data_IF_188704158986
#
_entry.id   IF_188704158986
#
_cell.length_a   1.000
_cell.length_b   1.000
_cell.length_c   1.000
_cell.angle_alpha   90.00
_cell.angle_beta   90.00
_cell.angle_gamma   90.00
#
_symmetry.space_group_name_H-M   'P 1'
#
loop_
_entity.id
_entity.type
_entity.pdbx_description
1 polymer ?
#
# COMPACT_ATOMS: atom_id res chain seq x y z
N UNK A 1 -8.86 17.12 8.42
CA UNK A 1 -8.27 16.06 7.23
C UNK A 1 -7.13 15.55 7.54
N UNK A 2 -7.29 14.34 7.78
CA UNK A 2 -6.13 13.36 8.34
C UNK A 2 -5.20 13.14 7.33
N UNK A 3 -4.38 13.32 7.60
CA UNK A 3 -3.11 13.16 6.52
C UNK A 3 -2.96 11.72 6.20
N UNK A 4 -2.37 11.87 4.61
CA UNK A 4 -1.66 10.22 4.79
C UNK A 4 -0.34 10.17 4.77
N UNK A 5 -0.45 8.62 6.12
CA UNK A 5 0.71 8.83 6.54
C UNK A 5 2.01 8.01 5.48
N UNK A 6 3.35 8.33 5.59
CA UNK A 6 4.54 7.59 4.59
C UNK A 6 4.34 6.27 5.53
N UNK A 7 4.72 5.52 4.50
CA UNK A 7 4.60 3.90 4.73
C UNK A 7 5.44 3.37 3.83
N UNK A 8 6.20 2.82 4.53
CA UNK A 8 7.38 1.69 4.11
C UNK A 8 7.63 0.85 3.10
N UNK A 9 8.27 0.45 2.27
CA UNK A 9 7.94 -0.73 1.71
C UNK A 9 7.40 -2.08 2.60
N UNK A 10 8.31 -2.37 3.52
CA UNK A 10 8.13 -3.40 4.75
C UNK A 10 6.51 -3.19 5.13
N UNK A 11 6.31 -1.79 5.51
CA UNK A 11 4.83 -1.24 6.90
C UNK A 11 3.72 -1.55 5.26
N UNK A 12 4.33 -1.25 4.10
CA UNK A 12 3.02 -1.62 3.16
C UNK A 12 2.74 -3.28 2.94
N UNK A 13 3.55 -4.69 3.42
CA UNK A 13 3.24 -5.42 3.07
C UNK A 13 1.91 -5.53 4.74
N UNK A 14 2.60 -5.33 5.65
CA UNK A 14 1.57 -5.07 6.94
C UNK A 14 -0.40 -4.57 6.18
N UNK A 15 -0.03 -3.49 6.04
CA UNK A 15 -1.04 -2.56 5.65
C UNK A 15 -2.06 -3.77 4.33
N UNK A 16 -1.25 -4.03 3.48
CA UNK A 16 -2.44 -4.93 2.31
C UNK A 16 -3.05 -6.41 3.21
N UNK A 17 -2.13 -6.79 4.33
CA UNK A 17 -2.95 -7.64 4.66
C UNK A 17 -4.47 -7.13 5.75
N UNK A 18 -4.51 -6.12 6.34
CA UNK A 18 -5.42 -5.39 6.75
C UNK A 18 -6.40 -4.72 6.34
N UNK A 19 -6.29 -4.24 4.66
CA UNK A 19 -7.01 -4.00 3.98
C UNK A 19 -7.77 -5.26 3.32
N UNK A 20 -6.67 -6.48 3.40
CA UNK A 20 -8.19 -7.60 2.88
C UNK A 20 -8.99 -7.66 3.89
N UNK A 21 -8.48 -7.87 4.86
CA UNK A 21 -9.35 -8.50 6.33
C UNK A 21 -8.66 -7.65 7.68
N UNK A 22 -10.04 -6.89 8.58
CA UNK A 22 -9.97 -6.63 9.69
C UNK A 22 -11.11 -6.21 10.20
N UNK A 23 -11.33 -6.20 11.39
CA UNK A 23 -9.83 -6.42 12.73
C UNK A 23 -9.56 -8.04 12.64
N UNK A 24 -7.94 -7.94 12.91
CA UNK A 24 -7.33 -9.07 13.35
C UNK A 24 -5.79 -8.75 14.39
N UNK A 25 -5.94 -10.17 14.82
CA UNK A 25 -5.07 -9.21 15.51
C UNK A 25 -3.34 -9.58 15.03
N UNK A 26 -2.65 -9.65 15.99
CA UNK A 26 -1.06 -9.64 15.60
C UNK A 26 -0.45 -10.39 15.07
N UNK A 27 -1.30 -12.28 15.80
CA UNK A 27 -0.49 -13.03 15.67
C UNK A 27 -1.18 -13.99 14.07
N UNK A 28 -2.37 -13.12 14.02
CA UNK A 28 -2.70 -13.19 12.74
C UNK A 28 -1.70 -12.45 11.46
N UNK A 29 -1.82 -11.47 11.59
CA UNK A 29 -0.74 -11.03 10.68
C UNK A 29 0.89 -11.84 10.84
N UNK A 30 1.21 -12.20 11.63
CA UNK A 30 2.48 -12.57 11.51
C UNK A 30 2.25 -14.29 10.71
N UNK A 31 1.07 -15.05 11.04
CA UNK A 31 0.52 -15.78 9.95
C UNK A 31 0.72 -15.39 8.73
N UNK A 32 0.46 -14.21 8.14
CA UNK A 32 0.09 -14.18 6.88
C UNK A 32 1.24 -13.50 5.84
N UNK A 33 2.29 -12.94 7.06
CA UNK A 33 3.66 -12.45 6.06
C UNK A 33 4.36 -12.75 6.69
N UNK A 34 4.86 -13.33 7.68
CA UNK A 34 6.05 -13.58 8.61
C UNK A 34 6.95 -14.78 6.93
N UNK A 35 6.56 -15.87 7.06
CA UNK A 35 6.63 -16.80 5.79
C UNK A 35 7.86 -16.53 4.60
N UNK A 36 6.21 -16.18 3.98
CA UNK A 36 6.67 -15.00 2.26
C UNK A 36 7.71 -13.92 2.69
N UNK A 37 7.61 -13.13 3.69
CA UNK A 37 8.78 -12.63 3.83
C UNK A 37 10.17 -12.85 4.26
N UNK A 38 10.14 -13.86 4.96
CA UNK A 38 11.01 -14.14 5.46
C UNK A 38 11.76 -13.82 6.76
N UNK A 39 10.44 -13.19 7.77
CA UNK A 39 10.58 -12.25 8.70
C UNK A 39 10.19 -12.55 9.94
N UNK A 40 11.04 -12.63 11.31
CA UNK A 40 10.41 -13.30 12.19
C UNK A 40 9.48 -12.64 13.07
N UNK A 41 8.66 -13.16 13.84
CA UNK A 41 6.96 -12.34 14.61
C UNK A 41 7.35 -11.01 15.25
N UNK A 42 8.94 -10.98 15.72
CA UNK A 42 9.21 -9.77 16.29
C UNK A 42 9.47 -8.72 15.38
N UNK A 43 9.86 -8.71 14.58
CA UNK A 43 9.64 -8.26 13.13
C UNK A 43 8.51 -7.80 12.90
N UNK A 44 7.60 -8.51 12.59
CA UNK A 44 6.19 -8.17 12.24
C UNK A 44 5.26 -7.38 13.33
N UNK A 45 5.67 -8.11 14.57
CA UNK A 45 4.99 -6.06 15.67
C UNK A 45 5.76 -5.47 15.85
N UNK A 46 6.88 -5.12 15.27
CA UNK A 46 7.38 -3.96 15.47
C UNK A 46 6.76 -3.09 14.45
N UNK A 47 6.56 -3.67 13.37
CA UNK A 47 5.85 -2.57 12.23
C UNK A 47 5.17 -2.45 11.67
N UNK A 48 3.88 -3.43 13.01
CA UNK A 48 2.61 -3.02 13.39
C UNK A 48 3.03 -1.95 14.51
N UNK A 49 3.46 -1.91 15.46
CA UNK A 49 3.61 -1.12 16.47
C UNK A 49 4.04 0.40 15.74
N UNK A 50 4.87 0.45 14.77
CA UNK A 50 4.79 1.93 13.95
C UNK A 50 3.93 2.36 13.20
N UNK A 51 3.48 1.35 12.53
CA UNK A 51 1.82 1.74 12.20
C UNK A 51 0.87 2.85 12.52
N UNK A 52 0.63 1.55 14.19
CA UNK A 52 0.14 2.56 15.07
C UNK A 52 0.06 3.79 15.16
N UNK A 53 1.70 3.81 15.81
CA UNK A 53 2.43 4.77 15.85
C UNK A 53 2.29 6.22 14.81
N UNK A 54 1.65 5.83 13.72
CA UNK A 54 1.90 6.99 12.15
C UNK A 54 0.47 7.10 12.00
N UNK A 55 -0.49 6.21 13.17
CA UNK A 55 -1.99 6.47 13.02
C UNK A 55 -2.68 6.15 11.48
N UNK A 56 -1.79 4.89 10.81
CA UNK A 56 -2.24 4.22 9.67
C UNK A 56 -3.26 3.18 9.95
N UNK A 57 -2.75 2.58 11.71
CA UNK A 57 -3.33 0.83 12.18
C UNK A 57 -4.02 1.60 13.20
N UNK A 58 -5.30 1.65 13.87
CA UNK A 58 -5.75 1.64 14.92
C UNK A 58 -6.24 0.18 15.62
N UNK A 59 -6.31 -0.02 16.76
CA UNK A 59 -6.53 -1.23 17.60
C UNK A 59 -7.64 -1.13 18.41
N UNK A 60 -8.11 -2.40 18.99
CA UNK A 60 -9.11 -2.19 20.33
C UNK A 60 -8.36 -3.28 20.56
N UNK A 61 -9.13 -3.44 22.28
CA UNK A 61 -8.31 -4.38 22.94
C UNK A 61 -10.25 -5.11 23.56
N UNK A 62 -9.95 -6.20 23.28
CA UNK A 62 -11.15 -7.11 23.60
C UNK A 62 -10.65 -7.92 24.43
N UNK A 63 -10.56 -7.54 25.95
CA UNK A 63 -9.94 -8.39 27.03
C UNK A 63 -8.07 -8.22 27.00
N UNK A 64 -7.96 -9.48 26.88
CA UNK A 64 -5.50 -9.39 26.64
C UNK A 64 -6.09 -9.38 25.40
N UNK A 65 -6.33 -9.41 24.39
CA UNK A 65 -6.44 -9.34 22.89
C UNK A 65 -6.23 -8.00 22.51
N UNK A 66 -5.51 -7.51 21.50
CA UNK A 66 -5.84 -6.68 20.65
C UNK A 66 -6.06 -7.13 18.97
N UNK A 67 -6.99 -6.13 18.47
CA UNK A 67 -7.59 -6.59 17.19
C UNK A 67 -7.11 -5.00 16.58
N UNK A 68 -6.30 -4.98 15.34
CA UNK A 68 -5.96 -4.29 14.44
C UNK A 68 -6.87 -4.21 13.27
N UNK A 69 -7.44 -2.81 12.94
CA UNK A 69 -7.85 -2.47 11.44
C UNK A 69 -6.57 -1.24 11.11
N UNK A 70 -7.41 -0.98 9.86
CA UNK A 70 -6.31 0.14 8.86
C UNK A 70 -7.25 1.27 9.38
N UNK A 71 -6.82 2.27 9.81
CA UNK A 71 -7.17 3.68 10.01
C UNK A 71 -6.99 4.28 8.76
N UNK A 72 -6.25 4.07 7.95
CA UNK A 72 -6.34 4.90 6.67
C UNK A 72 -6.16 3.81 5.17
N UNK A 73 -7.43 4.28 4.26
CA UNK A 73 -8.16 3.94 2.95
C UNK A 73 -6.90 3.74 2.47
N UNK A 74 -6.87 2.05 1.63
CA UNK A 74 -6.32 1.68 0.81
C UNK A 74 -5.96 2.59 -0.38
N UNK A 75 -6.90 3.35 -1.12
CA UNK A 75 -6.57 3.96 -2.48
C UNK A 75 -6.74 4.89 -1.97
N UNK A 76 -6.35 5.91 -0.82
CA UNK A 76 -6.13 6.93 -0.40
C UNK A 76 -4.11 6.98 -0.59
N UNK A 77 -4.40 5.87 0.00
CA UNK A 77 -2.57 5.72 0.20
C UNK A 77 -1.84 5.51 -1.70
N UNK A 78 -2.27 4.57 -1.80
CA UNK A 78 -1.96 4.26 -3.11
C UNK A 78 -2.27 6.15 -4.17
N UNK A 79 -2.84 6.77 -4.24
CA UNK A 79 -2.87 7.38 -5.13
C UNK A 79 -0.98 8.35 -4.41
N UNK A 80 -1.24 8.52 -2.55
CA UNK A 80 -0.30 9.18 -2.27
C UNK A 80 1.29 8.81 -2.94
N UNK A 81 1.06 7.22 -2.86
CA UNK A 81 2.32 6.73 -3.25
C UNK A 81 2.53 7.38 -4.99
N UNK A 82 1.62 7.05 -5.35
CA UNK A 82 1.73 7.29 -6.90
C UNK A 82 2.19 9.06 -7.02
N UNK A 83 2.03 9.60 -6.30
CA UNK A 83 2.05 11.18 -6.80
C UNK A 83 3.60 11.41 -6.01
N UNK A 84 3.66 10.49 -5.65
CA UNK A 84 5.24 10.80 -4.41
C UNK A 84 6.28 10.26 -5.47
N UNK A 85 6.01 9.50 -5.78
CA UNK A 85 6.90 8.50 -6.91
C UNK A 85 6.93 9.28 -8.45
N UNK A 86 6.14 9.80 -8.71
CA UNK A 86 6.02 10.82 -10.12
C UNK A 86 6.64 11.81 -9.27
N UNK A 87 6.40 12.96 -8.32
CA UNK A 87 7.29 13.89 -8.22
C UNK A 87 8.78 13.78 -7.81
N UNK A 88 8.88 12.49 -7.38
CA UNK A 88 10.19 12.30 -6.82
C UNK A 88 10.94 11.73 -7.70
N UNK A 89 10.88 10.96 -8.36
CA UNK A 89 11.74 10.32 -10.10
C UNK A 89 11.49 11.12 -10.74
N UNK A 90 10.60 11.97 -11.35
CA UNK A 90 9.86 12.08 -12.67
C UNK A 90 9.66 13.71 -12.79
N UNK A 91 10.11 14.10 -11.41
CA UNK A 91 9.60 15.89 -11.45
C UNK A 91 8.04 16.11 -11.52
N UNK A 92 7.38 15.20 -11.75
CA UNK A 92 6.34 15.32 -11.90
C UNK A 92 5.56 16.01 -13.44
N UNK A 93 6.13 14.97 -14.27
CA UNK A 93 6.32 15.28 -15.58
C UNK A 93 5.68 13.53 -15.84
N UNK A 94 4.18 13.79 -15.84
CA UNK A 94 3.73 12.23 -16.41
C UNK A 94 4.07 11.54 -18.05
N UNK A 95 4.01 12.36 -18.34
CA UNK A 95 4.61 12.10 -20.26
C UNK A 95 5.52 10.98 -19.78
N UNK A 96 6.78 11.60 -19.83
CA UNK A 96 8.10 10.63 -19.63
C UNK A 96 7.70 9.29 -18.94
N UNK A 97 7.08 8.91 -17.93
CA UNK A 97 7.24 8.06 -16.76
C UNK A 97 6.35 7.37 -17.45
N UNK A 98 5.45 7.42 -18.68
CA UNK A 98 4.27 6.66 -19.25
C UNK A 98 4.76 6.10 -20.45
N UNK A 99 5.36 7.14 -21.01
CA UNK A 99 6.68 6.68 -22.04
C UNK A 99 7.94 5.43 -21.49
N UNK A 100 8.56 5.47 -21.24
CA UNK A 100 9.03 4.40 -20.03
C UNK A 100 8.63 2.88 -19.69
N UNK A 101 7.22 3.38 -18.99
CA UNK A 101 7.16 2.15 -18.60
C UNK A 101 6.24 1.41 -19.85
N UNK A 102 5.57 2.40 -20.78
CA UNK A 102 5.14 1.74 -21.95
C UNK A 102 5.91 0.89 -22.42
N UNK A 103 7.15 1.52 -23.03
CA UNK A 103 8.45 1.02 -23.78
C UNK A 103 9.33 -0.22 -23.02
N UNK A 104 9.16 -0.11 -21.97
CA UNK A 104 9.74 -1.06 -21.27
C UNK A 104 8.69 -2.43 -21.00
N UNK A 105 7.88 -2.24 -21.05
CA UNK A 105 6.44 -3.37 -21.01
C UNK A 105 6.59 -4.31 -21.90
N UNK A 106 5.68 -5.57 -21.66
CA UNK A 106 5.17 -5.93 -22.97
C UNK A 106 3.99 -5.76 -22.67
N UNK A 107 2.93 -5.29 -23.68
CA UNK A 107 1.83 -5.03 -23.66
C UNK A 107 1.03 -5.98 -24.50
N UNK A 108 -0.52 -6.59 -24.04
CA UNK A 108 -0.83 -6.97 -24.93
C UNK A 108 -2.15 -5.91 -26.00
N UNK A 109 -2.32 -6.82 -26.85
CA UNK A 109 -3.41 -5.92 -27.80
C UNK A 109 -4.34 -5.53 -26.86
N UNK A 110 -4.87 -6.26 -25.84
CA UNK A 110 -5.69 -5.47 -24.93
C UNK A 110 -5.72 -4.70 -24.30
N UNK A 111 -4.61 -4.70 -23.34
CA UNK A 111 -4.31 -3.59 -22.55
C UNK A 111 -3.80 -2.44 -23.65
N UNK A 112 -2.83 -2.25 -24.71
CA UNK A 112 -3.08 -1.40 -25.63
C UNK A 112 -4.44 -0.66 -25.90
N UNK A 113 -5.69 -1.44 -26.24
CA UNK A 113 -6.93 -0.59 -26.39
C UNK A 113 -7.51 -0.24 -25.09
N UNK A 114 -7.01 -0.58 -23.88
CA UNK A 114 -7.55 0.06 -23.16
C UNK A 114 -6.83 1.11 -22.43
N UNK A 115 -5.85 1.10 -22.97
CA UNK A 115 -4.56 2.58 -22.34
C UNK A 115 -5.22 3.94 -23.24
N UNK A 116 -5.52 3.13 -24.42
CA UNK A 116 -6.08 4.17 -25.62
C UNK A 116 -7.30 4.40 -25.14
N UNK A 117 -8.53 3.84 -24.94
CA UNK A 117 -9.61 4.22 -24.38
C UNK A 117 -9.54 5.35 -23.31
N UNK A 118 -8.77 4.90 -22.12
CA UNK A 118 -8.59 5.81 -21.07
C UNK A 118 -7.95 7.12 -21.66
N UNK A 119 -7.08 7.53 -22.36
CA UNK A 119 -6.51 8.71 -23.35
C UNK A 119 -7.50 9.30 -23.52
N UNK A 120 -8.56 8.62 -24.96
CA UNK A 120 -9.44 9.33 -25.09
C UNK A 120 -10.24 9.84 -24.16
N UNK A 121 -11.04 9.16 -23.36
CA UNK A 121 -11.40 9.82 -22.22
C UNK A 121 -11.57 11.10 -21.28
N UNK A 122 -9.68 11.07 -21.46
CA UNK A 122 -9.30 12.22 -20.48
C UNK A 122 -9.20 13.79 -21.46
N UNK A 123 -10.26 14.34 -21.51
CA UNK A 123 -10.38 15.46 -21.61
C UNK A 123 -10.80 16.36 -21.29
#
# INVERSE_FOLDING_TARGET
MAEIPNISDAEWEIMKVLWRKSPITAQEVVDQVAEPMSWNPKTVKALISRLVKKHAIRFEAAGKVYYYSAAVAEEECVREERKSFLKRIYGGALSPMLAHFIQDEKLSREEINELKKLLEQKE
#
